data_IF_184498712352
#
_entry.id   IF_184498712352
#
_cell.length_a   1.000
_cell.length_b   1.000
_cell.length_c   1.000
_cell.angle_alpha   90.00
_cell.angle_beta   90.00
_cell.angle_gamma   90.00
#
_symmetry.space_group_name_H-M   'P 1'
#
loop_
_entity.id
_entity.type
_entity.pdbx_description
1 polymer ?
#
# COMPACT_ATOMS: atom_id res chain seq x y z
N UNK A 1 58.84 -85.85 -1.31
CA UNK A 1 59.06 -87.18 -2.07
C UNK A 1 59.89 -86.17 -2.93
N UNK A 2 60.68 -86.18 -3.32
CA UNK A 2 61.36 -85.08 -4.99
C UNK A 2 60.80 -83.41 -4.65
N UNK A 3 61.90 -82.44 -4.36
CA UNK A 3 63.59 -82.54 -4.95
C UNK A 3 63.65 -81.95 -6.19
N UNK A 4 64.29 -80.95 -6.84
CA UNK A 4 64.44 -80.59 -7.57
C UNK A 4 65.10 -78.93 -7.40
N UNK A 5 66.10 -77.99 -6.97
CA UNK A 5 67.23 -77.66 -7.46
C UNK A 5 67.72 -76.72 -8.51
N UNK A 6 67.45 -75.35 -7.75
CA UNK A 6 68.55 -74.85 -8.21
C UNK A 6 69.30 -74.34 -9.11
N UNK A 7 69.19 -72.69 -9.82
CA UNK A 7 70.45 -72.29 -10.07
C UNK A 7 70.98 -70.82 -9.41
N UNK A 8 71.70 -70.53 -8.44
CA UNK A 8 71.91 -69.08 -7.75
C UNK A 8 72.91 -68.58 -9.01
N UNK A 9 72.77 -67.61 -9.35
CA UNK A 9 73.97 -66.36 -9.76
C UNK A 9 73.90 -65.31 -9.37
N UNK A 10 74.82 -64.88 -8.32
CA UNK A 10 75.19 -63.49 -8.06
C UNK A 10 75.67 -62.65 -8.70
N UNK A 11 75.76 -61.17 -8.49
CA UNK A 11 77.03 -60.17 -8.53
C UNK A 11 76.00 -59.28 -9.72
N UNK A 12 75.83 -57.91 -9.72
CA UNK A 12 76.54 -56.69 -9.21
C UNK A 12 75.70 -55.07 -9.31
N UNK A 13 75.53 -54.65 -8.36
CA UNK A 13 74.59 -53.57 -8.35
C UNK A 13 75.00 -52.42 -8.76
N UNK A 14 73.85 -51.79 -9.76
CA UNK A 14 74.01 -50.33 -10.12
C UNK A 14 72.73 -49.76 -9.82
N UNK A 15 73.06 -48.44 -8.53
CA UNK A 15 71.92 -47.58 -8.32
C UNK A 15 71.23 -46.96 -9.09
N UNK A 16 70.00 -46.95 -9.11
CA UNK A 16 68.53 -45.99 -9.61
C UNK A 16 67.77 -45.56 -8.41
N UNK A 17 67.82 -45.30 -7.56
CA UNK A 17 66.99 -44.74 -6.88
C UNK A 17 65.56 -44.13 -7.34
N UNK A 18 64.54 -44.53 -8.08
CA UNK A 18 64.10 -43.91 -8.87
C UNK A 18 62.71 -43.82 -7.65
N UNK A 19 63.07 -42.07 -7.36
CA UNK A 19 62.43 -41.27 -6.48
C UNK A 19 60.65 -40.96 -7.40
N UNK A 20 59.70 -42.24 -6.75
CA UNK A 20 58.08 -41.77 -7.23
C UNK A 20 57.99 -40.55 -6.37
N UNK A 21 58.23 -39.73 -7.03
CA UNK A 21 57.54 -38.04 -6.23
C UNK A 21 55.99 -38.73 -7.07
N UNK A 22 55.38 -38.77 -5.63
CA UNK A 22 54.12 -38.58 -5.17
C UNK A 22 53.42 -36.67 -5.58
N UNK A 23 53.52 -36.55 -6.98
CA UNK A 23 52.69 -35.73 -6.95
C UNK A 23 51.27 -35.12 -6.73
N UNK A 24 51.29 -34.66 -5.65
CA UNK A 24 49.84 -34.37 -4.68
C UNK A 24 49.27 -33.39 -5.98
N UNK A 25 48.48 -34.17 -6.59
CA UNK A 25 47.72 -32.96 -7.74
C UNK A 25 46.89 -32.17 -6.84
N UNK A 26 46.98 -31.05 -6.33
CA UNK A 26 45.99 -30.06 -5.85
C UNK A 26 45.14 -29.76 -7.18
N UNK A 27 43.97 -30.87 -7.20
CA UNK A 27 43.35 -30.10 -8.25
C UNK A 27 42.24 -29.01 -7.36
N UNK A 28 42.58 -28.16 -8.04
CA UNK A 28 41.07 -26.74 -7.56
C UNK A 28 39.98 -27.56 -6.69
N UNK A 29 39.26 -27.23 -5.83
CA UNK A 29 38.34 -27.29 -5.45
C UNK A 29 37.39 -27.04 -6.33
N UNK A 30 37.44 -28.22 -7.40
CA UNK A 30 35.83 -27.07 -8.13
C UNK A 30 34.55 -27.60 -7.22
N UNK A 31 33.86 -26.16 -7.38
CA UNK A 31 32.68 -26.65 -6.93
C UNK A 31 31.77 -27.93 -7.47
N UNK A 32 31.08 -28.46 -6.69
CA UNK A 32 30.15 -29.30 -7.41
C UNK A 32 29.52 -29.08 -7.63
N UNK A 33 28.79 -28.62 -8.79
CA UNK A 33 27.73 -27.50 -9.63
C UNK A 33 26.51 -28.80 -9.67
N UNK A 34 25.51 -28.64 -9.30
CA UNK A 34 23.76 -29.04 -9.54
C UNK A 34 24.10 -28.60 -11.10
N UNK A 35 23.76 -29.70 -11.85
CA UNK A 35 23.08 -29.15 -13.20
C UNK A 35 21.97 -29.03 -13.05
N UNK A 36 20.92 -28.62 -13.95
CA UNK A 36 20.18 -28.45 -14.35
C UNK A 36 19.13 -29.75 -14.84
N UNK A 37 19.14 -30.72 -14.20
CA UNK A 37 18.58 -31.93 -14.31
C UNK A 37 17.77 -32.50 -13.68
N UNK A 38 16.86 -32.79 -14.35
CA UNK A 38 15.75 -33.37 -13.28
C UNK A 38 15.01 -34.41 -13.38
N UNK A 39 14.78 -35.58 -12.71
CA UNK A 39 14.11 -36.77 -12.72
C UNK A 39 13.29 -37.17 -11.28
N UNK A 40 12.32 -36.55 -11.65
CA UNK A 40 10.76 -36.61 -10.77
C UNK A 40 10.39 -38.26 -10.15
N UNK A 41 10.47 -38.23 -8.97
CA UNK A 41 9.84 -39.75 -8.62
C UNK A 41 8.44 -39.73 -8.45
N UNK A 42 8.00 -40.56 -7.66
CA UNK A 42 6.87 -40.17 -6.76
C UNK A 42 6.61 -40.33 -4.94
N UNK A 43 6.00 -39.35 -4.82
CA UNK A 43 6.13 -38.72 -3.20
C UNK A 43 7.34 -37.72 -3.50
N UNK A 44 7.92 -36.98 -2.05
CA UNK A 44 8.49 -35.80 -1.99
C UNK A 44 9.62 -35.99 -2.68
N UNK A 45 10.50 -35.01 -3.27
CA UNK A 45 11.39 -34.63 -4.15
C UNK A 45 12.03 -32.90 -3.92
N UNK A 46 13.34 -33.19 -4.35
CA UNK A 46 14.06 -31.74 -3.89
C UNK A 46 14.89 -31.72 -5.36
N UNK A 47 14.50 -30.73 -5.82
CA UNK A 47 15.62 -30.30 -7.16
C UNK A 47 16.50 -29.08 -6.87
N UNK A 48 17.81 -29.50 -7.25
CA UNK A 48 18.74 -27.91 -7.64
C UNK A 48 19.23 -28.11 -8.98
N UNK A 49 19.57 -26.83 -9.10
CA UNK A 49 19.36 -25.91 -10.41
C UNK A 49 20.42 -25.07 -10.46
N UNK A 50 21.13 -25.63 -9.90
CA UNK A 50 22.78 -24.75 -9.70
C UNK A 50 23.53 -23.91 -11.19
N UNK A 51 23.31 -25.16 -12.15
CA UNK A 51 23.83 -24.73 -13.54
C UNK A 51 23.52 -25.13 -14.72
N UNK A 52 23.84 -24.71 -15.61
CA UNK A 52 23.54 -25.20 -16.84
C UNK A 52 21.78 -25.10 -17.51
N UNK A 53 21.21 -25.76 -18.74
CA UNK A 53 19.99 -24.93 -18.67
C UNK A 53 19.13 -26.68 -18.83
N UNK A 54 18.08 -26.37 -18.37
CA UNK A 54 17.10 -27.91 -18.23
C UNK A 54 16.89 -28.44 -19.40
N UNK A 55 16.79 -29.71 -20.16
CA UNK A 55 16.23 -30.40 -21.09
C UNK A 55 14.68 -29.80 -21.80
N UNK A 56 14.06 -29.27 -21.01
CA UNK A 56 12.10 -29.06 -20.60
C UNK A 56 12.39 -28.19 -19.23
N UNK A 57 11.11 -27.69 -18.82
CA UNK A 57 10.61 -27.60 -17.94
C UNK A 57 10.74 -28.88 -17.01
N UNK A 58 10.03 -28.66 -15.78
CA UNK A 58 9.90 -29.62 -14.82
C UNK A 58 8.31 -29.59 -14.25
N UNK A 59 7.70 -31.00 -14.26
CA UNK A 59 6.82 -31.50 -13.93
C UNK A 59 6.79 -32.77 -12.67
N UNK A 60 6.38 -32.02 -11.61
CA UNK A 60 6.14 -33.22 -10.53
C UNK A 60 5.09 -33.01 -10.14
N UNK A 61 4.01 -34.09 -9.80
CA UNK A 61 2.64 -33.26 -9.47
C UNK A 61 2.07 -34.36 -8.26
N UNK A 62 3.38 -34.75 -7.50
CA UNK A 62 2.86 -35.47 -6.52
C UNK A 62 4.13 -35.47 -5.65
N UNK A 63 3.27 -35.87 -4.03
CA UNK A 63 3.84 -35.17 -2.84
C UNK A 63 4.41 -33.70 -2.65
N UNK A 64 5.51 -33.34 -1.50
CA UNK A 64 6.18 -32.13 -1.77
C UNK A 64 7.25 -31.95 -1.85
N UNK A 65 7.34 -31.31 -3.01
CA UNK A 65 8.43 -30.77 -4.11
C UNK A 65 9.22 -29.62 -3.65
N UNK A 66 10.08 -29.58 -3.73
CA UNK A 66 10.86 -28.55 -3.50
C UNK A 66 12.13 -28.18 -5.02
N UNK A 67 12.00 -27.05 -5.26
CA UNK A 67 12.85 -26.73 -6.32
C UNK A 67 13.44 -25.66 -6.21
N UNK A 68 15.23 -25.65 -6.12
CA UNK A 68 16.16 -24.60 -5.53
C UNK A 68 16.77 -24.17 -6.83
N UNK A 69 16.68 -22.90 -7.44
CA UNK A 69 18.22 -21.97 -7.89
C UNK A 69 19.02 -21.35 -6.94
N UNK A 70 20.11 -21.48 -6.32
CA UNK A 70 20.68 -21.19 -4.92
C UNK A 70 21.07 -20.19 -5.54
N UNK A 71 21.77 -19.11 -4.62
CA UNK A 71 22.65 -17.93 -4.76
C UNK A 71 24.01 -18.08 -5.61
N UNK A 72 24.35 -17.15 -6.76
CA UNK A 72 25.35 -17.50 -7.52
C UNK A 72 25.54 -18.24 -8.56
N UNK A 73 24.33 -19.25 -8.82
CA UNK A 73 24.12 -20.15 -9.82
C UNK A 73 23.85 -19.04 -11.00
N UNK A 74 23.81 -19.88 -12.03
CA UNK A 74 23.45 -19.93 -13.43
C UNK A 74 22.42 -20.41 -14.18
N UNK A 75 21.93 -21.55 -13.42
CA UNK A 75 20.82 -22.73 -13.75
C UNK A 75 19.66 -21.57 -14.55
N UNK A 76 19.17 -22.66 -15.48
CA UNK A 76 17.97 -22.33 -16.33
C UNK A 76 17.19 -23.53 -16.32
N UNK A 77 15.83 -22.86 -16.28
CA UNK A 77 14.89 -24.18 -16.48
C UNK A 77 14.09 -23.84 -17.66
N UNK A 78 14.12 -24.25 -18.20
CA UNK A 78 13.77 -24.00 -20.12
C UNK A 78 12.52 -24.86 -19.90
N UNK A 79 11.20 -23.84 -19.33
CA UNK A 79 10.02 -24.29 -19.22
C UNK A 79 9.39 -24.13 -18.24
N UNK A 80 8.16 -24.76 -18.32
CA UNK A 80 7.47 -24.03 -16.93
C UNK A 80 7.91 -24.76 -16.01
N UNK A 81 7.89 -24.37 -14.47
CA UNK A 81 7.70 -25.45 -13.40
C UNK A 81 5.99 -25.54 -12.74
N UNK A 82 5.69 -27.34 -12.85
CA UNK A 82 4.54 -27.49 -12.49
C UNK A 82 4.69 -28.80 -11.35
N UNK A 83 4.44 -28.13 -10.07
CA UNK A 83 4.30 -29.06 -9.13
C UNK A 83 1.82 -29.73 -9.04
N UNK A 84 2.13 -29.94 -7.79
CA UNK A 84 0.82 -30.97 -7.51
C UNK A 84 -0.14 -30.41 -6.25
N UNK A 85 -1.13 -31.13 -5.82
CA UNK A 85 -0.98 -31.09 -4.43
C UNK A 85 -0.03 -31.33 -3.19
N UNK A 86 0.38 -30.78 -2.09
CA UNK A 86 1.09 -30.91 -1.57
C UNK A 86 1.28 -29.45 -0.73
N UNK A 87 2.81 -29.33 -0.27
CA UNK A 87 3.25 -28.32 0.42
C UNK A 87 5.09 -28.14 -0.29
N UNK A 88 4.42 -27.28 -1.52
CA UNK A 88 5.51 -27.54 -2.64
C UNK A 88 6.59 -26.30 -2.03
N UNK A 89 7.53 -25.94 -2.66
CA UNK A 89 8.31 -25.04 -2.42
C UNK A 89 9.35 -24.83 -3.68
N UNK A 90 9.34 -23.01 -4.16
CA UNK A 90 10.34 -22.55 -4.31
C UNK A 90 11.18 -21.79 -4.29
N UNK A 91 12.62 -22.16 -4.09
CA UNK A 91 13.56 -20.51 -4.22
C UNK A 91 14.46 -20.11 -5.11
N UNK A 92 14.39 -19.09 -5.44
CA UNK A 92 15.26 -18.60 -6.36
C UNK A 92 16.12 -17.54 -5.94
N UNK A 93 17.07 -17.93 -5.88
CA UNK A 93 18.31 -16.86 -5.62
C UNK A 93 19.15 -16.33 -6.50
N UNK A 94 18.88 -17.20 -8.08
CA UNK A 94 19.70 -16.08 -9.08
C UNK A 94 19.09 -17.49 -10.64
N UNK A 95 19.68 -17.06 -11.54
CA UNK A 95 19.30 -17.83 -12.64
C UNK A 95 18.06 -17.32 -13.09
N UNK A 96 17.20 -18.60 -14.14
CA UNK A 96 16.03 -17.84 -14.54
C UNK A 96 15.24 -19.29 -14.93
N UNK A 97 13.80 -19.15 -14.38
CA UNK A 97 12.78 -19.94 -14.92
C UNK A 97 12.01 -19.04 -16.12
N UNK A 98 12.25 -20.11 -17.70
CA UNK A 98 11.75 -19.72 -18.95
C UNK A 98 10.03 -19.25 -19.24
N UNK A 99 9.67 -20.30 -17.91
CA UNK A 99 7.98 -20.48 -18.01
C UNK A 99 7.47 -19.99 -16.98
N UNK A 100 6.04 -20.24 -16.87
CA UNK A 100 5.58 -20.05 -15.44
C UNK A 100 5.49 -21.21 -14.85
N UNK A 101 4.90 -20.83 -13.18
CA UNK A 101 5.18 -21.63 -12.22
C UNK A 101 3.77 -21.91 -11.77
N UNK A 102 3.22 -23.19 -11.37
CA UNK A 102 2.25 -23.43 -10.75
C UNK A 102 2.44 -24.71 -9.53
N UNK A 103 2.05 -24.31 -8.55
CA UNK A 103 2.42 -24.65 -7.33
C UNK A 103 1.86 -25.96 -7.10
N UNK A 104 0.21 -25.31 -7.40
CA UNK A 104 -1.19 -26.44 -7.26
C UNK A 104 -2.04 -26.65 -6.10
N UNK A 105 -2.44 -27.25 -5.41
CA UNK A 105 -3.11 -26.79 -4.07
C UNK A 105 -2.29 -27.33 -3.08
N UNK A 106 -2.57 -26.88 -1.79
CA UNK A 106 -1.65 -27.12 -0.66
C UNK A 106 -1.06 -25.52 0.13
N UNK A 107 -0.41 -26.01 0.92
CA UNK A 107 0.38 -24.79 1.61
C UNK A 107 1.54 -24.27 0.94
N UNK A 108 1.92 -23.94 0.22
CA UNK A 108 2.93 -23.38 -1.13
C UNK A 108 4.10 -22.29 -0.66
N UNK A 109 5.13 -22.23 -0.75
CA UNK A 109 6.03 -21.31 -0.54
C UNK A 109 6.59 -21.08 -1.49
N UNK A 110 7.07 -19.56 -2.13
CA UNK A 110 7.68 -19.34 -2.91
C UNK A 110 8.67 -17.87 -2.80
N UNK A 111 9.50 -18.32 -2.73
CA UNK A 111 10.63 -17.02 -1.80
C UNK A 111 12.13 -16.37 -3.31
N UNK A 112 11.94 -15.67 -3.87
CA UNK A 112 12.69 -14.85 -4.22
C UNK A 112 13.69 -13.71 -3.99
N UNK A 113 15.31 -13.44 -3.84
CA UNK A 113 15.99 -12.96 -3.35
C UNK A 113 16.87 -12.37 -4.96
N UNK A 114 16.79 -13.39 -5.88
CA UNK A 114 17.42 -13.21 -7.15
C UNK A 114 16.93 -13.55 -8.51
N UNK A 115 17.52 -13.29 -9.59
CA UNK A 115 17.06 -14.50 -10.69
C UNK A 115 16.01 -13.73 -11.43
N UNK A 116 15.27 -14.14 -12.35
CA UNK A 116 14.10 -13.64 -12.70
C UNK A 116 12.93 -15.31 -13.25
N UNK A 117 11.33 -15.26 -13.21
CA UNK A 117 10.28 -15.82 -13.61
C UNK A 117 9.95 -15.17 -14.76
N UNK A 118 10.04 -15.63 -16.46
CA UNK A 118 9.41 -15.19 -17.24
C UNK A 118 7.90 -15.06 -17.32
N UNK A 119 7.18 -16.18 -16.86
CA UNK A 119 5.78 -16.46 -16.69
C UNK A 119 5.41 -16.05 -15.93
N UNK A 120 3.95 -16.37 -15.19
CA UNK A 120 3.08 -16.16 -13.96
C UNK A 120 3.89 -17.01 -13.09
N UNK A 121 3.50 -16.51 -12.17
CA UNK A 121 3.71 -17.57 -10.74
C UNK A 121 2.25 -17.24 -10.01
N UNK A 122 1.77 -18.88 -10.50
CA UNK A 122 0.61 -19.23 -9.29
C UNK A 122 0.97 -19.77 -8.26
N UNK A 123 0.12 -19.89 -7.32
CA UNK A 123 0.19 -20.56 -6.18
C UNK A 123 -0.65 -21.38 -5.93
N UNK A 124 -2.03 -21.03 -5.67
CA UNK A 124 -3.18 -21.89 -6.30
C UNK A 124 -4.40 -22.16 -5.18
N UNK A 125 -4.50 -23.29 -4.78
CA UNK A 125 -5.48 -23.33 -3.39
C UNK A 125 -4.69 -23.27 -1.67
N UNK A 126 -5.21 -23.04 -0.81
CA UNK A 126 -4.69 -23.02 0.59
C UNK A 126 -4.17 -22.25 1.26
N UNK A 127 -3.16 -22.24 1.96
CA UNK A 127 -2.91 -21.42 2.02
C UNK A 127 -1.33 -20.78 2.19
N UNK A 128 -0.77 -19.85 1.12
CA UNK A 128 0.30 -19.59 0.78
C UNK A 128 1.26 -18.46 0.95
N UNK A 129 2.54 -18.70 0.88
CA UNK A 129 3.15 -17.70 1.10
C UNK A 129 4.45 -17.15 0.42
N UNK A 130 4.44 -15.94 -0.22
CA UNK A 130 5.16 -15.46 -1.24
C UNK A 130 6.12 -14.43 -0.08
N UNK A 131 7.46 -14.25 -0.38
CA UNK A 131 9.04 -13.51 -0.03
C UNK A 131 9.30 -13.17 -1.09
N UNK A 132 9.44 -11.91 -1.46
CA UNK A 132 10.54 -11.13 -2.51
C UNK A 132 11.48 -10.37 -1.86
N UNK A 133 12.64 -10.78 -1.83
CA UNK A 133 13.77 -9.46 -1.53
C UNK A 133 14.71 -9.07 -2.63
N UNK A 134 14.33 -9.70 -3.31
CA UNK A 134 15.18 -9.29 -5.10
C UNK A 134 14.47 -9.69 -6.00
N UNK A 135 15.38 -10.07 -7.30
CA UNK A 135 15.30 -10.45 -8.52
C UNK A 135 13.47 -9.74 -9.25
N UNK A 136 12.86 -10.57 -10.32
CA UNK A 136 12.03 -10.13 -10.82
C UNK A 136 11.09 -11.47 -11.24
N UNK A 137 9.78 -11.26 -11.47
CA UNK A 137 8.62 -11.94 -11.77
C UNK A 137 7.90 -11.20 -13.11
N UNK A 138 6.96 -11.60 -13.65
CA UNK A 138 5.89 -11.12 -14.53
C UNK A 138 4.54 -10.76 -13.39
N UNK A 139 3.90 -11.64 -12.80
CA UNK A 139 3.35 -11.78 -12.17
C UNK A 139 2.91 -12.06 -10.93
N UNK A 140 1.81 -12.44 -10.32
CA UNK A 140 1.70 -13.54 -8.83
C UNK A 140 0.21 -13.71 -8.93
N UNK A 141 -0.10 -14.76 -8.78
CA UNK A 141 -1.53 -14.88 -8.30
C UNK A 141 -1.16 -15.58 -6.67
N UNK A 142 -2.00 -15.56 -5.96
CA UNK A 142 -1.83 -16.28 -5.04
C UNK A 142 -3.16 -17.62 -4.80
N UNK A 143 -3.98 -16.27 -5.31
CA UNK A 143 -5.29 -17.46 -5.54
C UNK A 143 -6.15 -17.36 -4.36
N UNK A 144 -7.01 -18.93 -3.82
CA UNK A 144 -7.77 -18.68 -2.31
C UNK A 144 -7.02 -19.23 -1.25
N UNK A 145 -7.32 -18.56 -0.56
CA UNK A 145 -6.90 -19.24 0.97
C UNK A 145 -6.65 -17.67 1.69
N UNK A 146 -5.99 -17.84 3.15
CA UNK A 146 -5.51 -16.98 3.46
C UNK A 146 -3.59 -16.33 3.26
N UNK A 147 -3.15 -16.23 2.15
CA UNK A 147 -1.75 -15.87 1.62
C UNK A 147 -1.46 -14.73 1.96
N UNK A 148 -0.15 -15.25 2.57
CA UNK A 148 0.81 -14.28 2.79
C UNK A 148 1.47 -13.41 1.81
N UNK A 149 2.05 -12.08 1.67
CA UNK A 149 2.78 -11.82 1.23
C UNK A 149 3.58 -10.83 1.52
N UNK A 150 4.97 -10.54 1.24
CA UNK A 150 6.03 -9.79 1.80
C UNK A 150 7.01 -9.32 0.51
N UNK A 151 6.89 -8.15 0.42
CA UNK A 151 7.90 -7.56 -0.61
C UNK A 151 9.02 -6.59 0.48
N UNK A 152 10.55 -6.52 0.09
CA UNK A 152 10.86 -5.60 0.70
C UNK A 152 11.98 -5.35 -0.45
N UNK A 153 12.12 -5.32 -1.75
CA UNK A 153 12.63 -5.14 -2.54
C UNK A 153 12.36 -6.04 -4.26
N UNK A 154 13.22 -5.88 -5.20
CA UNK A 154 12.99 -6.54 -6.64
C UNK A 154 11.39 -5.54 -7.33
N UNK A 155 11.23 -6.81 -8.25
CA UNK A 155 9.79 -6.46 -9.16
C UNK A 155 9.21 -7.46 -9.78
N UNK A 156 8.02 -6.79 -9.39
CA UNK A 156 6.52 -7.50 -10.44
C UNK A 156 5.99 -7.07 -11.24
N UNK A 157 6.32 -7.52 -12.47
CA UNK A 157 6.28 -6.39 -13.64
C UNK A 157 4.90 -6.26 -13.98
N UNK A 158 3.58 -6.88 -13.78
CA UNK A 158 2.45 -6.69 -14.33
C UNK A 158 1.67 -6.75 -13.05
N UNK A 159 1.62 -7.64 -12.37
CA UNK A 159 0.49 -7.73 -11.21
C UNK A 159 0.90 -8.83 -10.25
N UNK A 160 0.09 -8.40 -9.12
CA UNK A 160 0.11 -8.87 -7.64
C UNK A 160 -1.40 -9.37 -7.82
N UNK A 161 -2.05 -10.60 -7.76
CA UNK A 161 -3.74 -10.35 -7.52
C UNK A 161 -3.54 -11.79 -6.65
N UNK A 162 -5.17 -11.73 -6.32
CA UNK A 162 -5.63 -12.82 -5.29
C UNK A 162 -4.52 -13.33 -4.49
N UNK A 163 -4.57 -11.73 -3.01
CA UNK A 163 -3.88 -12.25 -1.68
C UNK A 163 -4.29 -11.92 -0.92
N UNK A 164 -3.78 -12.08 0.34
CA UNK A 164 -4.92 -11.24 1.28
C UNK A 164 -3.98 -10.81 2.66
N UNK A 165 -3.12 -10.74 3.09
CA UNK A 165 -2.29 -10.42 4.11
C UNK A 165 -0.91 -10.02 3.48
N UNK A 166 -0.96 -8.50 2.98
CA UNK A 166 0.09 -8.21 1.97
C UNK A 166 1.16 -6.94 3.33
N UNK A 167 2.31 -7.42 2.65
CA UNK A 167 3.34 -6.09 3.74
C UNK A 167 4.58 -6.11 2.44
N UNK A 168 4.54 -5.04 2.22
CA UNK A 168 5.54 -3.96 0.99
C UNK A 168 6.17 -2.96 2.13
N UNK A 169 7.82 -3.44 2.00
CA UNK A 169 8.55 -2.31 2.70
C UNK A 169 9.45 -1.69 1.52
N UNK A 170 9.30 -2.22 0.54
CA UNK A 170 10.06 -1.59 -0.78
C UNK A 170 9.87 -2.77 -2.31
N UNK A 171 10.47 -2.60 -3.20
CA UNK A 171 10.26 -2.88 -4.13
C UNK A 171 9.61 -2.24 -5.26
N UNK A 172 9.10 -2.86 -6.27
CA UNK A 172 8.08 -2.26 -7.31
C UNK A 172 7.21 -2.96 -7.82
N UNK A 173 5.91 -2.78 -7.81
CA UNK A 173 4.24 -3.77 -8.70
C UNK A 173 4.39 -3.26 -9.29
N UNK A 174 3.52 -3.67 -10.79
CA UNK A 174 3.00 -2.63 -11.96
C UNK A 174 1.12 -2.83 -11.32
N UNK A 175 0.80 -3.41 -10.95
CA UNK A 175 -0.64 -3.06 -10.06
C UNK A 175 -0.92 -4.19 -9.25
N UNK A 176 -1.59 -4.02 -8.08
CA UNK A 176 -2.44 -4.97 -6.75
C UNK A 176 -3.79 -4.76 -6.92
N UNK A 177 -4.47 -6.28 -6.74
CA UNK A 177 -5.56 -6.65 -6.96
C UNK A 177 -6.09 -7.84 -6.37
N UNK A 178 -6.07 -7.80 -4.97
CA UNK A 178 -6.04 -8.99 -3.67
C UNK A 178 -7.90 -9.21 -4.01
N UNK A 179 -9.04 -9.01 -4.92
CA UNK A 179 -10.22 -9.19 -4.99
C UNK A 179 -11.18 -9.50 -3.79
N UNK A 180 -11.73 -10.84 -3.21
CA UNK A 180 -12.41 -11.06 -2.82
C UNK A 180 -11.84 -11.68 -1.27
N UNK A 181 -11.96 -11.04 -0.27
CA UNK A 181 -11.63 -11.36 1.12
C UNK A 181 -12.05 -10.39 2.11
N UNK A 182 -11.53 -10.32 3.41
CA UNK A 182 -10.96 -9.21 4.31
C UNK A 182 -9.67 -9.19 4.11
N UNK A 183 -9.27 -8.00 3.32
CA UNK A 183 -8.05 -7.63 2.61
C UNK A 183 -7.19 -7.25 4.01
N UNK A 184 -5.42 -7.26 4.10
CA UNK A 184 -4.88 -6.56 5.06
C UNK A 184 -3.46 -5.99 3.73
N UNK A 185 -3.55 -4.72 3.42
CA UNK A 185 -2.40 -4.32 2.75
C UNK A 185 -1.35 -3.27 3.33
N UNK A 186 -0.19 -3.37 3.76
CA UNK A 186 0.56 -2.50 4.83
C UNK A 186 1.59 -2.28 3.69
N UNK A 187 1.99 -0.70 3.19
CA UNK A 187 2.96 -0.10 2.40
C UNK A 187 3.45 0.85 3.64
N UNK A 188 5.06 0.26 3.58
CA UNK A 188 6.07 1.24 4.27
C UNK A 188 7.45 1.65 3.44
N UNK A 189 6.93 1.35 1.94
CA UNK A 189 8.05 1.64 0.61
C UNK A 189 7.98 1.30 -0.66
N UNK A 190 8.19 1.37 -1.57
CA UNK A 190 8.27 1.12 -2.57
C UNK A 190 7.16 1.81 -3.33
N UNK A 191 7.19 0.93 -4.77
CA UNK A 191 6.00 2.11 -5.63
C UNK A 191 5.06 0.68 -6.66
N UNK A 192 4.13 1.01 -6.68
CA UNK A 192 2.78 0.69 -6.96
C UNK A 192 2.96 1.55 -8.36
N UNK A 193 2.56 1.02 -9.79
CA UNK A 193 2.79 2.03 -10.98
C UNK A 193 1.34 2.00 -11.24
N UNK A 194 0.26 1.87 -10.76
CA UNK A 194 -1.02 2.03 -11.33
C UNK A 194 -2.23 1.26 -9.74
N UNK A 195 -2.79 0.93 -9.60
CA UNK A 195 -3.80 0.89 -8.62
C UNK A 195 -3.60 0.07 -7.50
N UNK A 196 -3.99 -0.01 -6.58
CA UNK A 196 -3.90 -0.94 -5.22
C UNK A 196 -5.56 -0.83 -5.11
N UNK A 197 -5.93 -2.44 -5.12
CA UNK A 197 -7.80 -2.67 -5.05
C UNK A 197 -8.11 -3.88 -4.45
N UNK A 198 -8.76 -3.85 -3.21
CA UNK A 198 -9.02 -4.90 -2.54
C UNK A 198 -10.20 -5.64 -2.51
N UNK A 199 -11.28 -4.97 -3.32
CA UNK A 199 -12.59 -5.63 -3.64
C UNK A 199 -13.70 -5.92 -2.80
N UNK A 200 -14.35 -7.07 -2.57
CA UNK A 200 -15.58 -7.27 -1.52
C UNK A 200 -14.72 -7.48 -0.31
N UNK A 201 -15.44 -7.07 0.52
CA UNK A 201 -15.09 -7.60 2.57
C UNK A 201 -14.65 -6.25 2.80
N UNK A 202 -13.92 -6.62 4.61
CA UNK A 202 -13.71 -5.66 5.67
C UNK A 202 -12.36 -5.53 5.23
N UNK A 203 -11.88 -4.71 4.51
CA UNK A 203 -10.34 -4.09 3.92
C UNK A 203 -9.90 -3.33 4.71
N UNK A 204 -7.83 -3.57 4.71
CA UNK A 204 -7.55 -2.46 5.68
C UNK A 204 -6.18 -2.37 5.10
N UNK A 205 -6.16 -0.69 4.41
CA UNK A 205 -4.94 0.00 4.33
C UNK A 205 -4.45 0.64 4.97
N UNK A 206 -2.99 0.68 4.87
CA UNK A 206 -2.07 1.32 5.55
C UNK A 206 -1.10 1.62 4.66
N UNK A 207 -0.77 3.10 4.59
CA UNK A 207 -0.01 3.55 3.72
C UNK A 207 1.16 4.60 4.68
N UNK A 208 2.25 4.48 5.36
CA UNK A 208 3.55 4.72 5.84
C UNK A 208 4.26 5.67 4.84
N UNK A 209 4.77 5.18 3.79
CA UNK A 209 5.60 5.56 2.99
C UNK A 209 5.10 4.87 1.51
N UNK A 210 6.36 5.37 0.49
CA UNK A 210 6.47 4.89 -0.63
C UNK A 210 5.60 5.65 -1.66
N UNK A 211 5.35 4.87 -2.99
CA UNK A 211 4.38 5.72 -4.33
C UNK A 211 3.45 5.10 -4.49
N UNK A 212 2.18 5.00 -4.76
CA UNK A 212 1.02 4.54 -5.76
C UNK A 212 0.62 5.60 -6.89
N UNK A 213 1.15 5.10 -8.39
CA UNK A 213 0.97 5.78 -9.45
C UNK A 213 -0.79 6.29 -9.41
N UNK A 214 -1.91 5.16 -9.27
CA UNK A 214 -2.64 5.14 -9.65
C UNK A 214 -3.97 5.47 -7.98
N UNK A 215 -4.88 4.61 -8.81
CA UNK A 215 -6.00 5.32 -7.05
C UNK A 215 -5.94 3.65 -6.00
N UNK A 216 -6.27 4.58 -5.19
CA UNK A 216 -6.43 3.27 -4.14
C UNK A 216 -8.29 3.05 -3.92
N UNK A 217 -8.88 1.31 -3.90
CA UNK A 217 -9.97 1.46 -4.18
C UNK A 217 -10.41 0.28 -3.06
N UNK A 218 -11.02 0.03 -2.53
CA UNK A 218 -11.60 -0.84 -1.18
C UNK A 218 -12.65 -1.29 -1.53
N UNK A 219 -14.04 -0.45 -2.57
CA UNK A 219 -15.17 -1.55 -2.73
C UNK A 219 -16.68 -1.27 -1.98
N UNK A 220 -16.63 -2.41 -1.05
CA UNK A 220 -17.30 -3.05 -0.22
C UNK A 220 -17.22 -3.31 0.80
N UNK A 221 -17.72 -2.87 2.39
CA UNK A 221 -17.57 -3.38 3.13
C UNK A 221 -17.24 -3.08 4.41
N UNK A 222 -16.98 -3.09 5.17
CA UNK A 222 -16.43 -1.81 6.26
C UNK A 222 -14.87 -2.01 6.42
N UNK A 223 -14.42 -0.75 5.78
CA UNK A 223 -13.28 -0.59 5.13
C UNK A 223 -12.77 0.37 5.94
N UNK A 224 -11.05 0.11 6.03
CA UNK A 224 -10.29 0.85 6.67
C UNK A 224 -9.30 1.76 6.05
N UNK A 225 -8.98 2.75 5.63
CA UNK A 225 -7.82 3.64 4.86
C UNK A 225 -7.10 4.54 5.90
N UNK A 226 -5.76 4.02 5.89
CA UNK A 226 -5.14 5.05 7.34
C UNK A 226 -3.64 5.53 6.57
N UNK A 227 -3.43 6.61 5.95
CA UNK A 227 -2.26 7.15 5.21
C UNK A 227 -1.38 7.89 6.52
N UNK A 228 -0.53 7.74 6.66
CA UNK A 228 0.71 8.18 7.99
C UNK A 228 1.88 9.04 6.63
N UNK A 229 1.97 8.86 5.60
CA UNK A 229 2.97 8.85 4.75
C UNK A 229 2.93 8.66 3.42
N UNK A 230 4.12 9.01 2.63
CA UNK A 230 4.03 8.72 0.90
C UNK A 230 2.79 9.57 -0.13
N UNK A 231 2.92 8.85 -1.44
CA UNK A 231 2.18 9.61 -2.38
C UNK A 231 0.86 8.34 -3.05
N UNK A 232 0.04 9.18 -2.76
CA UNK A 232 -1.02 8.34 -3.77
C UNK A 232 -1.48 9.50 -4.99
N UNK A 233 -0.99 8.93 -6.36
CA UNK A 233 -1.32 10.02 -7.08
C UNK A 233 -2.52 10.38 -7.87
N UNK A 234 -3.10 8.99 -7.94
CA UNK A 234 -5.00 9.07 -8.18
C UNK A 234 -5.91 9.02 -7.09
N UNK A 235 -7.00 8.21 -6.84
CA UNK A 235 -8.03 8.63 -6.49
C UNK A 235 -8.35 7.86 -4.90
N UNK A 236 -8.48 7.81 -3.91
CA UNK A 236 -9.03 7.14 -3.12
C UNK A 236 -10.45 6.85 -2.87
N UNK A 237 -11.21 5.37 -2.82
CA UNK A 237 -12.38 5.16 -2.87
C UNK A 237 -12.91 4.40 -2.45
N UNK A 238 -13.66 4.07 -0.96
CA UNK A 238 -14.05 3.23 -0.37
C UNK A 238 -15.19 2.56 -0.87
N UNK A 239 -16.83 3.50 -0.78
CA UNK A 239 -17.43 3.09 -1.94
C UNK A 239 -18.65 2.54 -1.10
N UNK A 240 -18.84 1.29 -0.55
CA UNK A 240 -20.76 1.18 0.11
C UNK A 240 -19.80 0.76 1.79
N UNK A 241 -20.50 0.57 2.24
CA UNK A 241 -20.76 0.44 3.78
C UNK A 241 -19.90 1.45 4.52
N UNK A 242 -19.86 1.31 5.44
CA UNK A 242 -19.74 2.15 6.71
C UNK A 242 -17.71 2.00 6.62
N UNK A 243 -17.64 3.10 6.51
CA UNK A 243 -15.96 3.18 6.13
C UNK A 243 -14.80 4.46 7.25
N UNK A 244 -14.04 4.01 7.22
CA UNK A 244 -12.89 4.65 7.92
C UNK A 244 -12.15 5.19 6.71
N UNK A 245 -11.54 6.90 7.00
CA UNK A 245 -10.20 7.31 6.62
C UNK A 245 -9.58 7.91 7.58
N UNK A 246 -8.45 8.14 7.46
CA UNK A 246 -7.40 8.51 8.76
C UNK A 246 -6.43 8.76 7.98
N UNK A 247 -6.24 9.98 8.16
CA UNK A 247 -4.92 10.77 7.35
C UNK A 247 -4.12 11.63 8.51
N UNK A 248 -3.08 11.12 8.69
CA UNK A 248 -2.55 11.77 10.03
C UNK A 248 -0.68 12.08 9.52
N UNK A 249 -0.18 13.35 9.49
CA UNK A 249 0.92 13.95 9.44
C UNK A 249 1.83 14.19 8.49
N UNK A 250 1.88 12.88 8.02
CA UNK A 250 2.94 12.93 6.66
C UNK A 250 1.77 12.39 5.40
N UNK A 251 2.18 12.41 4.35
CA UNK A 251 1.85 12.30 2.63
C UNK A 251 0.70 12.89 2.08
N UNK A 252 1.06 12.92 0.74
CA UNK A 252 0.31 13.74 -0.67
C UNK A 252 -0.60 12.86 -1.00
N UNK A 253 -1.66 13.64 -0.69
CA UNK A 253 -2.94 12.90 -2.08
C UNK A 253 -3.26 14.31 -3.03
N UNK A 254 -3.13 13.37 -4.15
CA UNK A 254 -3.21 13.92 -5.78
C UNK A 254 -4.63 14.37 -6.09
N UNK A 255 -5.59 12.86 -5.76
CA UNK A 255 -6.90 12.59 -6.17
C UNK A 255 -8.14 13.62 -5.23
N UNK A 256 -8.96 13.22 -5.13
CA UNK A 256 -10.19 12.71 -4.47
C UNK A 256 -10.24 11.59 -3.32
N UNK A 257 -10.57 12.15 -2.63
CA UNK A 257 -10.66 11.08 -1.41
C UNK A 257 -12.43 10.94 -1.20
N UNK A 258 -13.43 9.81 -1.46
CA UNK A 258 -14.53 9.65 -1.81
C UNK A 258 -15.00 8.49 -0.61
N UNK A 259 -15.29 8.65 0.32
CA UNK A 259 -16.20 7.55 1.06
C UNK A 259 -16.98 7.38 0.84
N UNK A 260 -18.30 7.33 -0.30
CA UNK A 260 -18.97 7.01 -0.72
C UNK A 260 -20.40 6.95 -0.26
N UNK A 261 -21.02 5.72 0.06
CA UNK A 261 -22.53 5.27 0.42
C UNK A 261 -22.39 5.11 1.99
N UNK A 262 -23.41 5.09 3.17
CA UNK A 262 -23.57 4.59 3.98
C UNK A 262 -22.96 5.72 5.21
N UNK A 263 -22.68 5.34 6.31
CA UNK A 263 -22.06 6.45 7.42
C UNK A 263 -20.78 6.49 7.71
N UNK A 264 -20.33 7.30 7.23
CA UNK A 264 -18.71 7.50 7.16
C UNK A 264 -18.23 8.13 7.91
N UNK A 265 -16.63 8.16 8.64
CA UNK A 265 -15.75 8.47 9.45
C UNK A 265 -14.95 8.52 8.88
N UNK A 266 -13.95 10.25 8.65
CA UNK A 266 -12.62 10.70 8.28
C UNK A 266 -12.24 11.57 9.01
N UNK A 267 -11.12 11.46 9.82
CA UNK A 267 -10.05 12.25 10.68
C UNK A 267 -8.59 12.09 10.02
N UNK A 268 -8.70 13.40 9.70
CA UNK A 268 -7.52 14.00 9.62
C UNK A 268 -6.45 15.42 10.82
N UNK A 269 -5.51 14.81 10.63
CA UNK A 269 -4.87 15.04 11.90
C UNK A 269 -3.09 15.74 11.93
N UNK A 270 -3.02 16.78 11.98
CA UNK A 270 -1.24 17.35 12.08
C UNK A 270 -1.85 17.70 10.77
N UNK A 271 -2.12 18.14 9.58
CA UNK A 271 -1.81 18.01 8.11
C UNK A 271 -1.81 19.70 8.09
N UNK A 272 -1.15 20.25 6.93
CA UNK A 272 -1.10 21.76 6.26
C UNK A 272 -1.14 21.23 4.76
N UNK A 273 -1.71 22.85 4.36
CA UNK A 273 -1.35 22.52 2.84
C UNK A 273 -0.47 21.91 2.27
N UNK A 274 0.89 21.73 2.68
CA UNK A 274 2.01 21.02 1.77
C UNK A 274 1.89 19.72 1.87
N UNK A 275 0.53 19.32 2.85
CA UNK A 275 0.08 17.88 2.23
C UNK A 275 -0.77 17.82 1.47
N UNK A 276 -1.74 18.91 2.01
CA UNK A 276 -3.38 18.67 1.27
C UNK A 276 -3.87 19.52 0.22
N UNK A 277 -2.23 20.30 -0.04
CA UNK A 277 -2.58 21.52 -1.53
C UNK A 277 -3.03 21.08 -2.53
N UNK A 278 -3.14 19.74 -3.12
CA UNK A 278 -3.00 19.81 -3.98
C UNK A 278 -4.66 18.34 -3.98
N UNK A 279 -4.84 18.44 -2.99
CA UNK A 279 -5.86 16.96 -2.70
C UNK A 279 -7.35 18.09 -3.60
N UNK A 280 -8.28 16.99 -4.29
CA UNK A 280 -8.97 17.61 -5.93
C UNK A 280 -10.59 17.73 -4.53
N UNK A 281 -10.94 16.86 -3.53
CA UNK A 281 -11.85 17.11 -2.87
C UNK A 281 -12.10 15.65 -1.93
N UNK A 282 -12.97 15.99 -0.63
CA UNK A 282 -12.58 15.19 0.55
C UNK A 282 -14.15 14.95 0.99
N UNK A 283 -14.85 13.75 0.38
CA UNK A 283 -16.10 14.03 0.57
C UNK A 283 -16.61 12.87 1.88
N UNK A 284 -17.71 12.68 2.29
CA UNK A 284 -18.44 11.71 2.86
C UNK A 284 -18.98 10.72 2.06
N UNK A 285 -20.22 11.65 1.44
CA UNK A 285 -20.75 11.20 -0.11
C UNK A 285 -22.17 11.01 0.17
N UNK A 286 -22.90 9.54 0.24
CA UNK A 286 -24.82 9.84 0.41
C UNK A 286 -24.61 9.22 1.67
N UNK A 287 -25.11 9.84 3.16
CA UNK A 287 -25.10 8.86 4.35
C UNK A 287 -25.02 9.87 5.38
N UNK A 288 -25.39 9.57 6.69
CA UNK A 288 -24.69 10.56 7.57
C UNK A 288 -23.34 10.46 8.28
N UNK A 289 -22.35 11.52 7.41
CA UNK A 289 -20.81 11.50 7.60
C UNK A 289 -20.43 12.30 8.49
N UNK A 290 -19.21 11.75 9.09
CA UNK A 290 -18.14 12.80 9.76
C UNK A 290 -16.53 13.02 9.79
N UNK A 291 -16.13 14.34 9.26
CA UNK A 291 -15.21 14.88 9.75
C UNK A 291 -14.77 15.68 10.69
N UNK A 292 -13.53 14.98 11.35
CA UNK A 292 -12.95 15.74 12.49
C UNK A 292 -11.48 16.34 11.53
N UNK A 293 -10.98 17.04 12.27
CA UNK A 293 -10.21 17.77 11.88
C UNK A 293 -9.27 17.84 13.78
N UNK A 294 -8.04 17.57 13.50
CA UNK A 294 -7.53 17.69 14.48
C UNK A 294 -5.39 18.46 14.11
N UNK A 295 -5.86 19.24 15.17
CA UNK A 295 -4.53 20.59 14.70
C UNK A 295 -4.00 20.57 12.80
N UNK A 296 -5.18 20.96 12.10
CA UNK A 296 -5.40 20.59 10.83
C UNK A 296 -5.24 22.11 10.23
N UNK A 297 -4.01 22.71 9.62
CA UNK A 297 -3.73 24.07 8.73
C UNK A 297 -4.23 23.88 7.64
N UNK A 298 -5.64 24.60 6.88
CA UNK A 298 -5.58 24.66 5.35
C UNK A 298 -6.66 25.78 5.28
N UNK A 299 -6.36 26.08 3.70
CA UNK A 299 -7.41 27.04 2.61
C UNK A 299 -8.27 25.97 2.32
N UNK A 300 -8.95 26.82 1.14
CA UNK A 300 -9.55 25.51 -0.10
C UNK A 300 -10.99 24.95 0.85
N UNK A 301 -11.48 25.29 1.52
CA UNK A 301 -12.29 24.85 2.20
C UNK A 301 -13.50 23.93 1.55
N UNK A 302 -13.83 24.47 -0.02
CA UNK A 302 -14.71 23.91 -0.96
C UNK A 302 -14.39 22.63 -1.21
N UNK A 303 -13.35 22.01 -0.88
CA UNK A 303 -12.62 20.59 -1.01
C UNK A 303 -13.46 19.68 -0.14
N UNK A 304 -14.34 20.09 1.00
CA UNK A 304 -14.60 19.39 2.27
C UNK A 304 -16.35 19.22 1.50
N UNK A 305 -17.18 18.35 0.99
CA UNK A 305 -18.24 18.22 0.92
C UNK A 305 -18.72 16.74 1.25
N UNK A 306 -20.19 16.62 1.59
CA UNK A 306 -20.63 15.41 1.58
C UNK A 306 -20.92 15.16 3.22
N UNK A 307 -20.71 16.42 4.29
CA UNK A 307 -20.58 16.27 5.49
C UNK A 307 -22.17 16.32 6.42
N UNK A 308 -22.43 15.55 7.51
CA UNK A 308 -23.09 16.39 8.38
C UNK A 308 -22.72 16.37 9.70
N UNK A 309 -21.59 16.24 9.84
CA UNK A 309 -20.73 16.81 11.39
C UNK A 309 -19.70 17.02 10.22
N UNK A 310 -19.22 17.86 10.77
CA UNK A 310 -17.82 18.67 10.44
C UNK A 310 -17.22 19.00 12.25
N UNK A 311 -15.92 18.34 12.50
CA UNK A 311 -15.58 19.05 13.61
C UNK A 311 -13.78 19.60 13.97
N UNK A 312 -13.98 20.73 14.13
CA UNK A 312 -12.42 21.51 14.26
C UNK A 312 -11.93 21.29 15.71
N UNK A 313 -11.28 20.71 16.03
CA UNK A 313 -10.18 20.54 17.29
C UNK A 313 -8.66 20.56 17.36
N UNK A 314 -8.00 21.21 18.30
CA UNK A 314 -6.73 20.98 18.15
C UNK A 314 -5.67 21.62 18.04
N UNK A 315 -6.27 23.29 17.91
CA UNK A 315 -5.53 24.36 17.23
C UNK A 315 -5.75 23.89 15.36
N UNK A 316 -7.05 23.68 14.78
CA UNK A 316 -7.31 23.31 13.91
C UNK A 316 -7.56 25.44 13.42
N UNK A 317 -6.94 25.12 11.77
CA UNK A 317 -7.22 26.32 11.62
C UNK A 317 -7.86 25.98 9.66
N UNK A 318 -9.32 27.01 9.20
CA UNK A 318 -9.50 27.09 8.22
C UNK A 318 -9.24 28.35 7.69
N UNK A 319 -9.12 28.19 6.55
CA UNK A 319 -9.16 29.82 5.76
C UNK A 319 -9.97 29.89 4.68
N UNK A 320 -11.62 30.16 5.11
CA UNK A 320 -12.81 30.71 4.19
C UNK A 320 -11.98 31.55 2.79
N UNK A 321 -12.02 30.75 1.69
CA UNK A 321 -12.24 31.93 0.47
C UNK A 321 -13.33 31.68 -0.70
N UNK A 322 -13.81 30.96 -0.02
CA UNK A 322 -15.34 29.79 -0.99
C UNK A 322 -16.00 29.60 0.40
N UNK A 323 -17.83 29.24 -0.13
CA UNK A 323 -18.59 28.88 0.48
C UNK A 323 -17.99 27.28 1.48
N UNK A 324 -18.51 27.06 2.30
CA UNK A 324 -18.11 25.53 2.87
C UNK A 324 -19.95 25.43 2.89
N UNK A 325 -20.24 24.01 2.00
CA UNK A 325 -21.56 23.36 1.93
C UNK A 325 -21.63 21.68 3.18
N UNK A 326 -22.57 21.51 4.02
CA UNK A 326 -22.57 21.23 4.77
C UNK A 326 -23.82 20.20 4.32
N UNK A 327 -23.42 18.93 4.40
CA UNK A 327 -24.44 18.18 4.53
C UNK A 327 -24.80 17.51 2.55
N UNK A 328 -25.40 16.63 1.92
CA UNK A 328 -25.47 16.13 0.90
C UNK A 328 -26.69 16.74 -0.08
N UNK A 329 -27.17 15.56 -0.83
CA UNK A 329 -28.57 15.31 -1.45
C UNK A 329 -29.76 15.27 -0.68
N UNK A 330 -29.79 14.00 -0.37
CA UNK A 330 -30.10 12.96 1.17
C UNK A 330 -30.32 13.87 2.26
N UNK A 331 -29.40 14.09 3.30
CA UNK A 331 -29.41 14.73 4.45
C UNK A 331 -29.79 16.13 4.42
N UNK A 332 -29.48 16.86 3.58
CA UNK A 332 -29.81 17.79 2.98
C UNK A 332 -28.99 19.19 3.21
N UNK A 333 -28.03 18.97 5.10
CA UNK A 333 -27.67 19.55 6.20
C UNK A 333 -26.49 19.08 6.51
N UNK A 334 -25.57 20.10 7.58
CA UNK A 334 -24.87 18.97 8.80
C UNK A 334 -25.09 20.40 9.97
N UNK A 335 -23.69 20.20 10.47
CA UNK A 335 -23.45 20.85 11.83
C UNK A 335 -21.85 20.80 11.56
N UNK A 336 -21.44 22.14 11.83
CA UNK A 336 -20.03 22.21 12.18
C UNK A 336 -19.92 22.89 13.31
N UNK A 337 -19.08 22.16 14.38
CA UNK A 337 -18.17 22.61 16.12
C UNK A 337 -17.03 22.72 15.81
N UNK A 338 -16.35 24.20 16.41
CA UNK A 338 -15.59 24.49 16.91
C UNK A 338 -15.10 24.54 18.39
N UNK A 339 -13.61 23.50 18.52
CA UNK A 339 -13.66 24.14 19.45
C UNK A 339 -13.10 25.18 20.02
N UNK A 340 -12.61 25.12 21.92
CA UNK A 340 -11.72 26.48 22.21
C UNK A 340 -10.46 26.50 21.51
N UNK A 341 -10.01 26.03 20.76
CA UNK A 341 -8.11 25.69 20.63
C UNK A 341 -8.42 26.97 18.62
N UNK A 342 -9.67 26.35 17.98
CA UNK A 342 -9.67 26.20 16.94
C UNK A 342 -10.03 27.97 16.17
N UNK A 343 -9.64 28.18 15.14
CA UNK A 343 -9.83 29.29 14.67
C UNK A 343 -10.45 29.54 13.19
N UNK A 344 -11.32 29.51 12.67
CA UNK A 344 -12.41 30.03 11.42
C UNK A 344 -11.75 31.67 10.79
N UNK A 345 -10.89 31.37 9.92
CA UNK A 345 -10.40 33.17 9.22
C UNK A 345 -11.27 33.42 7.96
N UNK A 346 -12.23 34.22 8.14
CA UNK A 346 -13.01 34.69 7.11
C UNK A 346 -12.71 36.17 6.48
N UNK A 347 -11.89 36.42 6.81
CA UNK A 347 -11.19 38.00 6.54
C UNK A 347 -11.13 38.32 5.00
N UNK A 348 -10.78 37.63 4.17
CA UNK A 348 -10.14 37.69 2.88
C UNK A 348 -11.46 37.09 1.76
N UNK A 349 -12.87 36.94 1.88
CA UNK A 349 -13.68 36.66 1.13
C UNK A 349 -14.94 37.08 1.79
N UNK A 350 -16.24 37.19 1.16
CA UNK A 350 -17.63 37.22 1.51
C UNK A 350 -17.72 35.22 1.43
N UNK A 351 -17.32 34.72 2.41
CA UNK A 351 -17.49 33.52 3.30
C UNK A 351 -19.21 33.07 3.30
N UNK A 352 -19.40 31.80 3.05
CA UNK A 352 -20.43 31.38 3.41
C UNK A 352 -20.03 29.72 4.10
N UNK A 353 -21.11 29.59 5.09
CA UNK A 353 -21.68 28.59 5.66
C UNK A 353 -22.49 28.07 5.22
N UNK A 354 -22.82 27.27 4.45
CA UNK A 354 -24.62 27.00 4.27
C UNK A 354 -24.90 25.31 4.23
N UNK A 355 -26.00 25.50 4.01
CA UNK A 355 -26.68 24.33 4.39
C UNK A 355 -26.60 23.07 2.04
N UNK A 356 -26.29 22.22 2.37
CA UNK A 356 -26.25 21.84 0.77
C UNK A 356 -27.84 22.02 0.09
N UNK A 357 -28.90 21.79 1.10
CA UNK A 357 -30.73 22.43 0.76
C UNK A 357 -30.67 23.43 1.20
N UNK A 358 -31.10 24.27 0.07
CA UNK A 358 -31.25 25.90 0.24
C UNK A 358 -32.79 26.24 1.16
N UNK A 359 -33.57 25.00 1.37
CA UNK A 359 -34.53 24.97 2.29
C UNK A 359 -34.67 24.80 3.85
N UNK A 360 -33.55 24.04 3.85
CA UNK A 360 -32.78 23.77 5.42
C UNK A 360 -31.90 24.62 6.14
N UNK A 361 -31.79 24.80 7.38
CA UNK A 361 -30.44 25.29 7.81
C UNK A 361 -29.34 24.53 8.78
N UNK A 362 -28.17 24.98 8.18
CA UNK A 362 -27.32 24.39 8.92
C UNK A 362 -26.94 24.62 9.94
N UNK A 363 -25.83 24.21 11.89
CA UNK A 363 -26.10 24.41 12.78
C UNK A 363 -24.68 24.82 12.90
N UNK A 364 -24.22 25.76 13.73
CA UNK A 364 -22.60 26.12 13.85
C UNK A 364 -22.63 26.10 15.15
N UNK A 365 -21.84 25.82 16.21
CA UNK A 365 -21.62 25.67 17.22
C UNK A 365 -20.07 25.91 17.69
N UNK A 366 -20.11 27.79 18.45
CA UNK A 366 -18.64 28.16 18.33
C UNK A 366 -18.16 28.10 19.65
N UNK A 367 -17.22 27.31 20.63
CA UNK A 367 -16.31 28.29 21.31
C UNK A 367 -15.31 28.48 21.46
N UNK A 368 -14.36 28.56 20.44
CA UNK A 368 -13.46 28.50 19.29
C UNK A 368 -13.48 30.57 18.49
N UNK A 369 -12.35 30.90 17.80
CA UNK A 369 -12.49 31.97 17.42
C UNK A 369 -13.13 31.91 15.62
N UNK A 370 -14.08 32.76 15.55
CA UNK A 370 -14.02 33.35 14.47
C UNK A 370 -13.45 34.42 13.97
N UNK A 371 -12.42 34.76 13.13
CA UNK A 371 -11.41 35.58 12.91
C UNK A 371 -12.00 36.60 11.43
N UNK A 372 -12.32 37.56 11.36
CA UNK A 372 -12.61 38.28 10.25
C UNK A 372 -11.23 39.17 10.33
N UNK A 373 -10.26 39.52 10.88
CA UNK A 373 -9.37 40.51 10.18
C UNK A 373 -8.41 40.07 9.82
N UNK A 374 -8.13 39.07 9.19
CA UNK A 374 -7.11 38.40 8.46
C UNK A 374 -7.33 39.09 6.83
N UNK A 375 -8.42 39.81 6.77
CA UNK A 375 -8.59 40.42 4.81
C UNK A 375 -7.38 41.40 4.45
N UNK A 376 -6.27 41.59 5.95
CA UNK A 376 -5.59 42.63 5.44
C UNK A 376 -6.12 44.21 6.01
N UNK A 377 -6.68 45.37 5.31
CA UNK A 377 -6.89 46.52 5.44
C UNK A 377 -8.70 46.46 4.99
N UNK A 378 -8.81 45.43 4.63
CA UNK A 378 -10.61 46.03 4.98
C UNK A 378 -11.28 45.84 6.20
N UNK A 379 -12.10 46.38 5.80
CA UNK A 379 -13.61 46.55 7.13
C UNK A 379 -14.52 46.73 6.96
N UNK A 380 -14.78 45.66 5.71
CA UNK A 380 -16.22 45.21 4.99
C UNK A 380 -16.29 43.64 4.75
N UNK A 381 -15.29 42.84 5.18
CA UNK A 381 -15.41 41.57 5.81
C UNK A 381 -16.47 41.12 5.93
N UNK A 382 -17.39 39.48 5.15
CA UNK A 382 -18.50 39.53 6.03
C UNK A 382 -18.27 37.79 5.94
N UNK A 383 -18.55 37.24 6.96
CA UNK A 383 -18.82 35.49 7.28
C UNK A 383 -20.61 35.46 7.35
N UNK A 384 -21.28 34.77 6.10
CA UNK A 384 -22.65 34.55 6.47
C UNK A 384 -22.51 33.03 7.08
N UNK A 385 -23.41 32.83 7.91
CA UNK A 385 -24.16 31.75 7.98
C UNK A 385 -25.15 31.08 8.24
N UNK A 386 -25.52 30.39 6.67
CA UNK A 386 -27.03 30.11 6.48
C UNK A 386 -27.58 29.14 7.34
N UNK A 387 -27.82 29.37 8.76
CA UNK A 387 -28.40 28.87 9.13
C UNK A 387 -28.39 29.24 11.26
N UNK A 388 -28.51 28.20 12.28
CA UNK A 388 -28.27 27.84 13.13
C UNK A 388 -26.84 28.89 13.92
N UNK A 389 -26.47 30.05 14.70
CA UNK A 389 -25.66 30.00 15.18
C UNK A 389 -25.60 29.74 17.31
N UNK A 390 -25.14 29.12 17.27
CA UNK A 390 -24.59 29.25 18.74
C UNK A 390 -23.08 29.60 19.10
N UNK A 391 -22.97 30.57 19.77
CA UNK A 391 -21.51 30.77 20.88
C UNK A 391 -21.51 30.01 22.32
N UNK A 392 -20.45 29.73 22.37
CA UNK A 392 -20.14 28.26 23.90
C UNK A 392 -19.00 29.07 24.38
N UNK A 393 -19.04 30.66 24.44
CA UNK A 393 -18.19 31.55 25.25
C UNK A 393 -16.94 31.58 23.94
N UNK A 394 -17.16 31.70 22.33
CA UNK A 394 -16.83 31.45 21.14
C UNK A 394 -16.25 33.23 21.07
N UNK A 395 -14.96 33.47 20.65
CA UNK A 395 -14.54 34.96 20.56
C UNK A 395 -14.75 35.10 18.67
N UNK A 396 -15.42 36.31 19.04
CA UNK A 396 -15.48 37.06 17.30
C UNK A 396 -14.68 38.24 17.43
N UNK A 397 -13.72 37.91 15.94
CA UNK A 397 -12.32 39.15 15.83
C UNK A 397 -12.85 39.91 14.25
N UNK A 398 -13.03 41.70 14.58
CA UNK A 398 -13.89 42.34 13.66
C UNK A 398 -12.84 43.27 13.80
N UNK A 399 -12.48 44.17 12.34
CA UNK A 399 -11.95 45.35 11.87
C UNK A 399 -13.09 46.43 11.40
N UNK A 400 -13.06 47.41 12.65
CA UNK A 400 -14.49 48.81 12.78
C UNK A 400 -13.36 49.48 12.49
N UNK A 401 -14.02 50.65 11.58
CA UNK A 401 -14.11 52.01 11.76
C UNK A 401 -14.92 52.60 12.51
N UNK A 402 -14.15 53.03 13.52
CA UNK A 402 -14.96 53.83 14.49
C UNK A 402 -15.43 55.38 13.94
N UNK A 403 -16.78 55.49 13.66
CA UNK A 403 -17.20 57.09 13.19
C UNK A 403 -18.46 56.63 13.39
N UNK A 404 -19.47 57.35 12.73
CA UNK A 404 -20.73 57.40 12.32
C UNK A 404 -21.19 56.30 12.14
N UNK A 405 -22.92 56.00 11.93
CA UNK A 405 -24.05 54.98 12.14
C UNK A 405 -23.75 54.25 10.30
N UNK A 406 -22.67 54.53 9.76
CA UNK A 406 -22.29 54.47 8.23
C UNK A 406 -20.79 53.63 8.62
N UNK A 407 -20.34 53.90 9.63
CA UNK A 407 -18.94 53.41 9.23
C UNK A 407 -18.87 51.96 9.10
N UNK A 408 -17.90 51.40 7.91
CA UNK A 408 -17.39 50.42 7.92
C UNK A 408 -16.79 49.21 8.80
N UNK A 409 -17.62 48.22 8.93
CA UNK A 409 -17.76 47.46 10.04
C UNK A 409 -17.31 46.15 9.25
N UNK A 410 -16.71 44.73 9.62
CA UNK A 410 -16.51 43.43 9.27
C UNK A 410 -17.64 43.32 10.15
N UNK A 411 -18.52 41.96 9.91
CA UNK A 411 -19.79 41.23 10.00
C UNK A 411 -19.75 39.97 10.11
N UNK A 412 -20.48 39.17 11.02
CA UNK A 412 -20.49 37.98 11.26
C UNK A 412 -22.61 38.27 10.74
N UNK A 413 -22.69 37.45 9.81
CA UNK A 413 -24.31 37.68 9.46
C UNK A 413 -24.69 36.16 9.52
N UNK A 414 -26.03 36.31 10.83
CA UNK A 414 -26.49 35.01 10.80
C UNK A 414 -28.12 35.06 9.83
N UNK A 415 -28.05 34.32 8.82
CA UNK A 415 -29.49 34.01 7.94
C UNK A 415 -29.98 32.62 8.37
N UNK A 416 -31.52 33.20 8.44
CA UNK A 416 -32.44 32.37 8.82
C UNK A 416 -32.62 31.59 9.99
N UNK A 417 -31.73 31.68 11.27
CA UNK A 417 -31.46 31.25 12.37
C UNK A 417 -30.97 32.06 13.46
#
# INVERSE_FOLDING_TARGET
>A
MHLGIRRVSATLLLSTTALFTVGAVLLPSGNAQAACSFSPTAGDDVFICDSGTSASGLTDTSGNNTLLLPTGGSGTVNGNVTFGAGTDRVELHSGSIAGSIDQGDGADAFIISGGSVVGNVQQGGGIDDFQMTGGQIISLNQGDGLDTFFMSDGRIIDAFDDGDYAVMTGGRIGRVNMKLDNNYFNMSGGTIDRNLVTGFGNDTIIISSGMIGGSISVSGGTDSVTITGGTVAGDIMLSFGTDTFSWNGGGILYGNVDLGADDDVATLTNLTDANMGTTKFITGGEGTDSLSFSNVKTGAVYRFGGWETINLTNDTRLVFNAPLTLGDAGTGKGTLNIDATSTIYGGSAQSVIKPYAATQLTNVFNAGRIDLTNGGSSTTDSLTIRGNYTGQNGLLFLDTVLAGDASPSDKLVIDGG
#
